data_IF_020642894592
#
_entry.id   IF_020642894592
#
_cell.length_a   1.000
_cell.length_b   1.000
_cell.length_c   1.000
_cell.angle_alpha   90.00
_cell.angle_beta   90.00
_cell.angle_gamma   90.00
#
_symmetry.space_group_name_H-M   'P 1'
#
loop_
_entity.id
_entity.type
_entity.pdbx_description
1 polymer ?
#
# COMPACT_ATOMS: atom_id res chain seq x y z
N UNK A 1 -33.18 15.30 6.26
CA UNK A 1 -33.11 15.55 7.20
C UNK A 1 -31.34 14.92 7.01
N UNK A 2 -30.33 15.49 7.97
CA UNK A 2 -28.61 15.56 7.83
C UNK A 2 -28.26 13.99 8.32
N UNK A 3 -29.11 13.10 8.08
CA UNK A 3 -28.72 11.47 8.75
C UNK A 3 -28.96 10.54 7.97
N UNK A 4 -29.07 10.57 6.79
CA UNK A 4 -29.39 9.41 5.92
C UNK A 4 -27.97 9.23 5.08
N UNK A 5 -27.12 10.12 5.13
CA UNK A 5 -26.10 10.38 4.17
C UNK A 5 -24.68 9.44 4.56
N UNK A 6 -24.64 9.31 5.82
CA UNK A 6 -23.17 8.15 6.60
C UNK A 6 -23.85 6.75 7.19
N UNK A 7 -22.93 6.21 6.84
CA UNK A 7 -23.44 4.71 7.84
C UNK A 7 -22.83 4.96 8.89
N UNK A 8 -23.90 4.27 9.70
CA UNK A 8 -23.39 4.17 11.67
C UNK A 8 -22.68 3.11 11.51
N UNK A 9 -21.78 3.06 12.83
CA UNK A 9 -20.69 1.62 13.03
C UNK A 9 -21.73 0.72 13.14
N UNK A 10 -22.90 0.89 14.25
CA UNK A 10 -24.29 -0.03 13.91
C UNK A 10 -24.56 -0.88 13.24
N UNK A 11 -24.45 0.09 11.97
CA UNK A 11 -25.15 -0.61 10.38
C UNK A 11 -24.09 -1.70 10.24
N UNK A 12 -22.98 -1.02 10.45
CA UNK A 12 -21.67 -1.55 9.47
C UNK A 12 -21.25 -2.91 10.19
N UNK A 13 -21.50 -3.03 11.80
CA UNK A 13 -21.46 -4.69 12.11
C UNK A 13 -22.37 -5.23 11.79
N UNK A 14 -23.96 -5.13 11.91
CA UNK A 14 -24.56 -5.64 11.34
C UNK A 14 -24.49 -6.34 9.84
N UNK A 15 -23.86 -5.54 9.12
CA UNK A 15 -23.15 -6.28 7.81
C UNK A 15 -22.35 -7.04 7.78
N UNK A 16 -20.98 -6.71 8.54
CA UNK A 16 -19.98 -7.72 8.71
C UNK A 16 -20.37 -9.09 9.66
N UNK A 17 -21.38 -8.51 10.83
CA UNK A 17 -21.81 -10.46 11.28
C UNK A 17 -23.06 -11.20 10.11
N UNK A 18 -23.70 -10.12 9.38
CA UNK A 18 -24.23 -11.01 8.75
C UNK A 18 -23.90 -11.78 7.51
N UNK A 19 -22.63 -11.35 6.91
CA UNK A 19 -21.73 -11.83 5.65
C UNK A 19 -20.67 -12.90 6.54
N UNK A 20 -20.46 -13.06 7.78
CA UNK A 20 -19.52 -13.47 8.51
C UNK A 20 -19.97 -15.28 8.72
N UNK A 21 -21.38 -14.96 9.12
CA UNK A 21 -22.74 -15.97 9.00
C UNK A 21 -22.68 -16.84 7.53
N UNK A 22 -22.35 -16.37 6.64
CA UNK A 22 -22.84 -16.70 4.97
C UNK A 22 -21.38 -17.39 4.63
N UNK A 23 -20.11 -16.88 4.75
CA UNK A 23 -19.18 -17.22 4.15
C UNK A 23 -18.05 -17.01 5.23
N UNK A 24 -16.89 -17.53 4.98
CA UNK A 24 -15.62 -17.06 6.01
C UNK A 24 -14.91 -16.10 5.52
N UNK A 25 -14.78 -15.18 6.88
CA UNK A 25 -14.03 -14.28 6.74
C UNK A 25 -12.64 -14.50 7.74
N UNK A 26 -11.53 -14.12 6.99
CA UNK A 26 -10.23 -13.37 7.54
C UNK A 26 -10.18 -12.55 8.59
N UNK A 27 -10.44 -12.69 9.65
CA UNK A 27 -10.45 -11.73 10.93
C UNK A 27 -9.59 -10.69 11.34
N UNK A 28 -8.55 -11.32 10.95
CA UNK A 28 -6.82 -10.63 10.81
C UNK A 28 -6.26 -9.97 9.99
N UNK A 29 -7.15 -9.81 8.88
CA UNK A 29 -6.74 -9.70 7.20
C UNK A 29 -6.46 -7.89 7.63
N UNK A 30 -5.47 -7.87 6.37
CA UNK A 30 -5.09 -6.15 6.56
C UNK A 30 -6.10 -5.27 6.23
N UNK A 31 -6.70 -4.10 7.16
CA UNK A 31 -7.27 -3.06 6.97
C UNK A 31 -6.79 -1.91 5.84
N UNK A 32 -7.40 -1.78 5.19
CA UNK A 32 -6.80 -0.56 4.07
C UNK A 32 -7.65 0.71 4.09
N UNK A 33 -7.69 2.17 4.27
CA UNK A 33 -8.28 3.17 4.28
C UNK A 33 -8.33 4.07 3.26
N UNK A 34 -9.53 4.19 2.34
CA UNK A 34 -9.21 5.48 1.51
C UNK A 34 -9.61 7.02 2.18
N UNK A 35 -8.31 7.66 1.85
CA UNK A 35 -8.67 9.37 1.86
C UNK A 35 -8.28 10.11 1.45
N UNK A 36 -9.33 11.16 0.78
CA UNK A 36 -8.98 12.16 -0.01
C UNK A 36 -9.98 13.22 0.91
N UNK A 37 -9.10 14.74 0.58
CA UNK A 37 -10.12 16.00 0.37
C UNK A 37 -9.25 16.92 -0.22
N UNK A 38 -10.02 18.11 -0.28
CA UNK A 38 -9.63 19.62 -0.96
C UNK A 38 -8.31 19.32 -1.50
N UNK A 39 -6.97 18.58 -0.20
CA UNK A 39 -5.46 18.71 0.06
C UNK A 39 -5.23 17.64 -0.87
N UNK A 40 -6.02 16.63 -0.54
CA UNK A 40 -5.30 14.91 -0.94
C UNK A 40 -5.95 14.15 -1.64
N UNK A 41 -5.42 13.96 -3.06
CA UNK A 41 -6.48 13.02 -4.29
C UNK A 41 -6.52 12.07 -2.98
N UNK A 42 -7.61 11.21 -3.26
CA UNK A 42 -8.77 10.28 -2.84
C UNK A 42 -7.02 8.62 -3.00
N UNK A 43 -7.00 8.32 -2.17
CA UNK A 43 -5.31 7.22 -1.92
C UNK A 43 -5.90 6.15 -1.30
N UNK A 44 -5.11 4.98 -0.83
CA UNK A 44 -5.51 3.98 -0.18
C UNK A 44 -4.34 4.11 0.73
N UNK A 45 -4.20 3.92 1.87
CA UNK A 45 -3.40 4.08 3.51
C UNK A 45 -3.66 2.93 3.92
N UNK A 46 -2.32 2.21 4.17
CA UNK A 46 -2.45 1.04 5.37
C UNK A 46 -2.67 1.58 6.90
N UNK A 47 -3.12 0.55 7.92
CA UNK A 47 -3.33 1.57 9.30
C UNK A 47 -2.29 1.28 9.84
N UNK A 48 -1.19 1.84 10.16
CA UNK A 48 -0.12 1.85 11.22
C UNK A 48 -0.43 1.83 12.25
N UNK A 49 -1.28 1.90 12.99
CA UNK A 49 -1.37 1.88 14.82
C UNK A 49 -2.85 2.72 14.58
N UNK A 50 -4.03 1.96 15.71
CA UNK A 50 -5.15 2.58 16.08
C UNK A 50 -4.83 2.80 17.87
N UNK A 51 -5.02 3.91 18.25
CA UNK A 51 -5.06 4.27 19.77
C UNK A 51 -6.44 4.57 20.14
N UNK A 52 -7.04 4.66 21.27
CA UNK A 52 -8.27 4.90 21.94
C UNK A 52 -8.20 5.86 23.75
N UNK A 53 -8.36 7.27 23.29
CA UNK A 53 -8.57 8.03 24.42
C UNK A 53 -10.02 7.76 25.35
N UNK A 54 -10.16 8.42 26.21
CA UNK A 54 -11.77 8.52 26.48
C UNK A 54 -12.83 8.50 25.27
N UNK A 55 -12.94 9.45 24.84
CA UNK A 55 -13.72 9.96 23.63
C UNK A 55 -13.63 10.04 22.55
N UNK A 56 -12.06 9.50 21.77
CA UNK A 56 -11.42 9.74 20.70
C UNK A 56 -10.76 7.94 20.50
N UNK A 57 -10.84 7.92 19.08
CA UNK A 57 -9.89 6.50 18.25
C UNK A 57 -9.40 7.39 17.67
N UNK A 58 -8.03 6.97 17.36
CA UNK A 58 -7.20 7.77 16.93
C UNK A 58 -6.69 6.32 15.45
N UNK A 59 -6.81 6.77 14.24
CA UNK A 59 -6.01 5.98 13.38
C UNK A 59 -4.72 6.45 12.60
N UNK A 60 -3.95 5.92 12.90
CA UNK A 60 -2.91 6.59 12.41
C UNK A 60 -2.53 5.90 11.23
N UNK A 61 -2.65 6.78 9.95
CA UNK A 61 -2.38 5.95 8.22
C UNK A 61 -1.20 6.90 7.86
N UNK A 62 -0.98 5.36 7.45
CA UNK A 62 0.54 5.50 6.29
C UNK A 62 0.37 5.34 4.78
N UNK A 63 0.87 6.27 4.24
CA UNK A 63 0.86 6.09 2.48
C UNK A 63 1.30 4.52 2.21
N UNK A 64 0.50 4.29 1.31
CA UNK A 64 1.33 3.13 0.50
C UNK A 64 2.41 3.41 -0.21
N UNK A 65 3.62 2.45 0.14
CA UNK A 65 5.25 2.37 -0.54
C UNK A 65 5.03 2.51 -1.65
N UNK A 66 4.98 3.47 -2.73
CA UNK A 66 5.08 3.77 -3.61
C UNK A 66 7.21 3.38 -3.91
N UNK A 67 7.38 2.23 -5.18
CA UNK A 67 8.58 2.08 -5.57
C UNK A 67 8.71 2.62 -7.03
N UNK A 68 9.52 3.21 -7.06
CA UNK A 68 9.94 4.06 -8.75
C UNK A 68 10.44 2.46 -8.90
N UNK A 69 9.54 2.41 -10.64
CA UNK A 69 9.06 1.42 -11.54
C UNK A 69 10.57 1.22 -11.82
N UNK A 70 11.92 1.72 -12.32
CA UNK A 70 12.95 1.95 -12.28
C UNK A 70 13.95 1.26 -11.11
N UNK A 71 13.16 1.77 -10.03
CA UNK A 71 14.38 0.60 -9.19
C UNK A 71 13.56 -0.61 -9.00
N UNK A 72 12.22 -0.35 -9.64
CA UNK A 72 11.53 -2.38 -9.73
C UNK A 72 12.65 -3.23 -10.57
N UNK A 73 12.68 -2.05 -11.97
CA UNK A 73 13.22 -3.14 -13.06
C UNK A 73 14.41 -3.67 -12.40
N UNK A 74 15.12 -2.55 -11.80
CA UNK A 74 16.84 -2.89 -11.40
C UNK A 74 16.49 -4.33 -10.42
N UNK A 75 16.02 -4.22 -9.38
CA UNK A 75 16.06 -5.48 -8.41
C UNK A 75 15.77 -6.22 -9.03
N UNK A 76 14.49 -6.45 -9.79
CA UNK A 76 14.07 -7.73 -10.98
C UNK A 76 14.83 -7.93 -11.71
N UNK A 77 16.48 -7.50 -12.83
CA UNK A 77 17.37 -7.58 -13.25
C UNK A 77 18.49 -8.37 -12.17
N UNK A 78 18.48 -7.75 -11.13
CA UNK A 78 19.70 -8.27 -10.06
C UNK A 78 19.38 -9.40 -9.50
N UNK A 79 17.77 -10.25 -9.75
CA UNK A 79 17.29 -11.14 -9.16
C UNK A 79 17.41 -12.49 -10.03
N UNK A 80 17.13 -12.02 -11.46
CA UNK A 80 18.31 -12.69 -12.27
C UNK A 80 19.84 -12.58 -12.46
N UNK A 81 20.34 -13.95 -11.98
CA UNK A 81 21.75 -14.10 -12.29
C UNK A 81 22.09 -14.20 -13.17
N UNK A 82 22.51 -13.16 -14.59
CA UNK A 82 23.59 -12.99 -15.14
C UNK A 82 24.58 -12.02 -15.21
N UNK A 83 25.19 -13.13 -14.56
CA UNK A 83 26.72 -11.99 -14.25
C UNK A 83 27.48 -11.62 -15.39
N UNK A 84 27.19 -11.00 -16.56
CA UNK A 84 27.81 -10.50 -17.53
C UNK A 84 28.70 -8.77 -16.50
N UNK A 85 29.37 -8.64 -16.17
CA UNK A 85 29.76 -6.85 -16.17
C UNK A 85 29.83 -6.17 -16.84
N UNK A 86 28.72 -5.34 -17.45
CA UNK A 86 28.98 -4.38 -18.81
C UNK A 86 30.08 -3.50 -18.93
N UNK A 87 30.54 -3.49 -17.66
CA UNK A 87 31.75 -2.65 -17.45
C UNK A 87 33.25 -3.92 -17.45
N UNK A 88 33.45 -4.06 -18.71
CA UNK A 88 34.63 -5.06 -19.13
C UNK A 88 35.46 -3.51 -19.83
N UNK A 89 36.78 -2.98 -19.58
CA UNK A 89 37.11 -1.79 -20.34
C UNK A 89 37.35 -2.34 -21.71
N UNK A 90 36.81 -1.82 -22.63
CA UNK A 90 37.02 -2.30 -23.78
C UNK A 90 38.77 -1.87 -24.42
N UNK A 91 39.65 -3.15 -24.27
CA UNK A 91 40.93 -3.35 -24.72
C UNK A 91 40.96 -3.41 -26.12
N UNK A 92 40.46 -1.85 -26.78
CA UNK A 92 40.88 -2.15 -28.07
C UNK A 92 41.87 -0.95 -28.19
N UNK A 93 42.97 -1.37 -28.62
CA UNK A 93 44.38 -0.41 -29.02
C UNK A 93 44.38 0.22 -30.05
N UNK A 94 43.69 1.55 -30.65
CA UNK A 94 43.51 2.57 -31.54
C UNK A 94 44.89 2.57 -31.67
N UNK A 95 44.92 2.13 -33.01
CA UNK A 95 45.88 1.77 -34.16
C UNK A 95 47.29 3.13 -33.80
N UNK A 96 48.27 2.52 -33.91
CA UNK A 96 49.56 2.92 -34.03
C UNK A 96 49.82 2.57 -35.01
N UNK A 97 51.43 3.24 -36.11
CA UNK A 97 52.11 4.58 -36.20
C UNK A 97 50.67 5.14 -37.21
#
# INVERSE_FOLDING_TARGET
>A
SPGDDYMTSAKFLKIFDKVRGMIPLTVDAEIRVEYGDENFFPSTYHVRSVTRDQNTTRVLLAPPQTTCKARDRRIAASSATDLQPCCAPATESCCAP
#
